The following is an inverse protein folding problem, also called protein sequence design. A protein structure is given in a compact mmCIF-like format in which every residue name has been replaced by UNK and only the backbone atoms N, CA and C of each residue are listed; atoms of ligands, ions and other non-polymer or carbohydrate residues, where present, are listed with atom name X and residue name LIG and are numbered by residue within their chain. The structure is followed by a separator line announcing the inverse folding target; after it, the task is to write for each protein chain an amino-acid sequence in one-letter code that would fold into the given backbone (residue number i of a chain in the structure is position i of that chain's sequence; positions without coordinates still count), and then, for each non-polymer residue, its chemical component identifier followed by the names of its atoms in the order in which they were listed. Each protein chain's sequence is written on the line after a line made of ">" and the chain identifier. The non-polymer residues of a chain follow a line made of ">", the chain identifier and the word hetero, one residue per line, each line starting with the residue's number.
data_IF_877787801983
#
_entry.id   IF_877787801983
#
_cell.length_a   1.000
_cell.length_b   1.000
_cell.length_c   1.000
_cell.angle_alpha   90.00
_cell.angle_beta   90.00
_cell.angle_gamma   90.00
#
_symmetry.space_group_name_H-M   'P 1'
#
loop_
_entity.id
_entity.type
_entity.pdbx_description
1 polymer ?
#
# COMPACT_ATOMS: atom_id res chain seq x y z
N UNK A 1 -7.38 -32.61 18.72
CA UNK A 1 -6.73 -32.67 17.25
C UNK A 1 -7.52 -31.83 16.10
N UNK A 2 -8.76 -32.07 16.09
CA UNK A 2 -9.43 -31.94 15.05
C UNK A 2 -9.97 -30.13 14.96
N UNK A 3 -9.65 -29.35 16.10
CA UNK A 3 -9.89 -27.52 16.13
C UNK A 3 -8.63 -26.75 15.62
N UNK A 4 -7.50 -27.31 16.00
CA UNK A 4 -6.18 -26.88 15.29
C UNK A 4 -6.15 -27.30 14.40
N UNK A 5 -6.26 -28.45 13.68
CA UNK A 5 -6.41 -28.43 12.17
C UNK A 5 -6.93 -27.51 11.36
N UNK A 6 -8.41 -27.38 11.47
CA UNK A 6 -9.03 -25.88 11.52
C UNK A 6 -9.12 -25.05 11.84
N UNK A 7 -8.01 -24.57 12.51
CA UNK A 7 -7.52 -22.84 12.71
C UNK A 7 -6.67 -22.94 11.86
N UNK A 8 -5.68 -24.27 11.52
CA UNK A 8 -4.06 -23.73 10.57
C UNK A 8 -4.91 -23.76 9.04
N UNK A 9 -5.99 -24.66 8.99
CA UNK A 9 -6.56 -24.15 7.23
C UNK A 9 -7.01 -22.61 7.35
N UNK A 10 -7.86 -22.30 8.07
CA UNK A 10 -8.24 -20.98 8.70
C UNK A 10 -7.34 -19.59 8.33
N UNK A 11 -6.05 -19.60 8.88
CA UNK A 11 -4.73 -19.17 9.17
C UNK A 11 -4.31 -19.49 7.51
N UNK A 12 -3.98 -20.59 6.83
CA UNK A 12 -3.59 -20.67 5.82
C UNK A 12 -4.79 -19.94 4.48
N UNK A 13 -5.50 -20.46 4.47
CA UNK A 13 -6.70 -19.23 4.03
C UNK A 13 -6.45 -17.70 3.27
N UNK A 14 -6.45 -17.04 5.00
CA UNK A 14 -6.22 -15.95 5.22
C UNK A 14 -4.75 -15.23 4.29
N UNK A 15 -3.53 -15.99 4.69
CA UNK A 15 -2.34 -15.86 4.23
C UNK A 15 -2.85 -16.05 2.94
N UNK A 16 -2.85 -16.74 2.10
CA UNK A 16 -3.13 -16.85 0.88
C UNK A 16 -4.11 -15.73 -0.06
N UNK A 17 -4.76 -15.46 0.66
CA UNK A 17 -5.95 -14.50 0.28
C UNK A 17 -5.02 -13.07 0.62
N UNK A 18 -4.52 -12.54 1.66
CA UNK A 18 -3.76 -11.59 1.82
C UNK A 18 -2.87 -11.33 1.51
N UNK A 19 -1.50 -12.26 0.87
CA UNK A 19 -0.58 -12.31 0.03
C UNK A 19 -1.30 -12.30 -1.55
N UNK A 20 -2.39 -13.05 -2.09
CA UNK A 20 -2.50 -12.75 -3.13
C UNK A 20 -3.28 -11.39 -3.75
N UNK A 21 -3.68 -10.87 -2.87
CA UNK A 21 -4.46 -8.89 -2.78
C UNK A 21 -3.34 -8.45 -2.80
N UNK A 22 -2.62 -8.49 -1.76
CA UNK A 22 -0.75 -7.21 -1.89
C UNK A 22 -0.15 -7.96 -3.01
N UNK A 23 -0.06 -9.00 -3.97
CA UNK A 23 0.60 -8.99 -4.91
C UNK A 23 0.36 -8.46 -6.19
N UNK A 24 -1.10 -8.51 -6.10
CA UNK A 24 -2.10 -8.08 -7.31
C UNK A 24 -2.50 -6.77 -6.79
N UNK A 25 -2.47 -6.40 -6.08
CA UNK A 25 -2.41 -4.85 -5.86
C UNK A 25 -1.51 -4.23 -6.62
N UNK A 26 -1.64 -3.60 -7.41
CA UNK A 26 -1.26 -2.78 -8.26
C UNK A 26 -1.10 -1.53 -7.25
N UNK A 27 0.25 -0.93 -6.43
CA UNK A 27 0.18 -0.08 -6.11
C UNK A 27 -0.22 1.60 -7.16
N UNK A 28 -1.67 1.53 -6.33
CA UNK A 28 -2.62 2.73 -6.77
C UNK A 28 -1.58 3.79 -7.21
N UNK A 29 -1.14 4.58 -8.84
CA UNK A 29 -0.36 5.38 -9.45
C UNK A 29 -1.02 6.60 -8.38
N UNK A 30 -0.73 7.25 -7.32
CA UNK A 30 -0.91 8.93 -7.13
C UNK A 30 -0.66 9.60 -8.26
N UNK A 31 -1.28 10.42 -8.82
CA UNK A 31 -0.73 10.93 -10.08
C UNK A 31 0.29 11.94 -9.52
N UNK A 32 1.53 12.04 -9.47
CA UNK A 32 2.53 12.92 -9.44
C UNK A 32 2.65 14.30 -10.23
N UNK A 33 1.06 15.26 -10.30
CA UNK A 33 1.05 16.48 -10.75
C UNK A 33 1.39 17.65 -9.44
N UNK A 34 1.31 18.94 -10.22
CA UNK A 34 1.91 20.30 -9.71
C UNK A 34 1.05 20.39 -8.27
N UNK A 35 -0.38 19.75 -8.49
CA UNK A 35 -1.10 20.07 -7.37
C UNK A 35 -1.05 18.70 -6.10
N UNK A 36 -0.22 17.69 -6.98
CA UNK A 36 -0.40 16.94 -5.83
C UNK A 36 1.16 16.02 -5.09
N UNK A 37 1.94 17.33 -5.91
CA UNK A 37 3.53 17.40 -4.98
C UNK A 37 3.39 18.95 -4.23
N UNK A 38 1.81 19.26 -4.04
CA UNK A 38 1.89 20.13 -2.71
C UNK A 38 2.40 19.68 -1.35
N UNK A 39 2.63 20.20 -0.25
CA UNK A 39 2.79 20.19 1.05
C UNK A 39 1.49 19.55 1.51
N UNK A 40 0.84 20.36 0.94
CA UNK A 40 -1.29 20.19 1.77
C UNK A 40 -1.43 18.75 1.04
N UNK A 41 -1.10 18.63 -0.27
CA UNK A 41 -1.17 16.94 -0.89
C UNK A 41 -0.86 16.00 0.10
N UNK A 42 0.68 16.27 0.19
CA UNK A 42 1.87 15.02 0.84
C UNK A 42 0.47 14.54 1.97
N UNK A 43 0.69 15.87 2.67
CA UNK A 43 0.01 15.98 3.97
C UNK A 43 -1.33 15.00 4.48
N UNK A 44 -1.94 15.14 3.53
CA UNK A 44 -3.26 14.54 3.24
C UNK A 44 -3.60 13.06 2.99
N UNK A 45 -2.38 12.78 2.41
CA UNK A 45 -1.98 11.20 2.06
C UNK A 45 -2.57 10.59 3.73
N UNK A 46 -3.41 10.02 4.05
CA UNK A 46 -3.52 9.26 5.26
C UNK A 46 -2.36 7.51 5.50
N UNK A 47 -2.23 7.23 4.14
CA UNK A 47 -1.02 5.95 4.39
C UNK A 47 0.46 6.65 4.42
N UNK A 48 0.87 6.88 5.62
CA UNK A 48 2.61 6.81 5.84
C UNK A 48 3.56 6.44 4.41
N UNK A 49 3.29 5.60 4.22
CA UNK A 49 3.74 4.56 2.92
C UNK A 49 3.73 5.11 1.86
N UNK A 50 2.65 5.52 1.52
CA UNK A 50 2.00 6.36 0.18
C UNK A 50 2.38 7.81 -0.04
N UNK A 51 2.56 8.52 1.62
CA UNK A 51 2.65 9.79 1.25
C UNK A 51 4.66 9.77 0.99
N UNK A 52 5.47 8.60 1.88
CA UNK A 52 6.63 8.72 1.65
C UNK A 52 6.84 8.60 0.05
N UNK A 53 6.67 7.72 -0.22
CA UNK A 53 6.31 7.58 -1.97
C UNK A 53 6.12 8.81 -2.85
N UNK A 54 5.12 9.53 -2.47
CA UNK A 54 4.60 10.37 -3.00
C UNK A 54 5.75 11.71 -2.80
N UNK A 55 6.26 11.98 -1.55
CA UNK A 55 7.11 12.71 -1.74
C UNK A 55 8.62 12.84 -2.24
N UNK A 56 9.07 11.67 -2.15
CA UNK A 56 10.12 10.75 -2.94
C UNK A 56 9.92 11.03 -4.47
N UNK A 57 8.88 10.64 -5.24
CA UNK A 57 8.70 11.11 -6.60
C UNK A 57 8.62 12.57 -6.95
N UNK A 58 8.02 13.07 -6.41
CA UNK A 58 8.04 14.48 -6.23
C UNK A 58 9.09 15.66 -6.41
N UNK A 59 10.14 14.98 -5.75
CA UNK A 59 11.55 15.36 -5.18
C UNK A 59 12.49 14.79 -6.82
N UNK A 60 11.97 13.90 -7.29
CA UNK A 60 12.91 13.50 -8.04
C UNK A 60 12.56 13.81 -9.73
N UNK A 61 11.04 14.70 -9.49
CA UNK A 61 11.15 15.66 -10.71
C UNK A 61 11.28 16.87 -10.50
N UNK A 62 12.10 17.69 -9.33
CA UNK A 62 12.45 18.92 -9.41
C UNK A 62 14.30 18.80 -9.73
N UNK A 63 14.48 17.38 -10.40
CA UNK A 63 15.60 17.49 -10.70
C UNK A 63 16.51 17.30 -12.09
#
# INVERSE_FOLDING_TARGET
>A
MKLNAVLLAVAAVALVFTGYKELNRKPQPHPVNDGACTQEAIKNIDNITERAIQSSRCAQRDK
#
